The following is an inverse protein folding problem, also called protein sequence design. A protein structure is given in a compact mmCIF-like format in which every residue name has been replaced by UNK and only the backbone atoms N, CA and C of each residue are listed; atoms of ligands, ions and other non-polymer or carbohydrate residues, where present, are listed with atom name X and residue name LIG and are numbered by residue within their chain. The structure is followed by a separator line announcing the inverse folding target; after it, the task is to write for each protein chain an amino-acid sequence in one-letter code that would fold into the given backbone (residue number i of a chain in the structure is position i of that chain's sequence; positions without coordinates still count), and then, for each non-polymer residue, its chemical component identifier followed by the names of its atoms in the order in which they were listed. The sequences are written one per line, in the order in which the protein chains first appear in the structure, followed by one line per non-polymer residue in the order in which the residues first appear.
data_IF_767728050359
#
_entry.id   IF_767728050359
#
_cell.length_a   1.000
_cell.length_b   1.000
_cell.length_c   1.000
_cell.angle_alpha   90.00
_cell.angle_beta   90.00
_cell.angle_gamma   90.00
#
_symmetry.space_group_name_H-M   'P 1'
#
loop_
_entity.id
_entity.type
_entity.pdbx_description
1 polymer ?
#
# COMPACT_ATOMS: atom_id res chain seq x y z
N UNK A 1 17.00 -2.87 -37.10
CA UNK A 1 15.53 -2.99 -37.24
C UNK A 1 15.25 -1.85 -37.04
N UNK A 2 13.69 -1.47 -37.91
CA UNK A 2 13.28 -0.25 -37.45
C UNK A 2 12.59 0.00 -35.79
N UNK A 3 12.30 0.80 -35.84
CA UNK A 3 12.24 1.42 -34.27
C UNK A 3 10.79 1.75 -34.52
N UNK A 4 10.11 0.71 -33.73
CA UNK A 4 8.19 0.41 -33.56
C UNK A 4 7.61 1.65 -33.35
N UNK A 5 8.08 2.76 -32.31
CA UNK A 5 7.29 3.79 -32.43
C UNK A 5 7.51 5.15 -34.03
N UNK A 6 8.15 4.71 -34.80
CA UNK A 6 8.21 5.17 -36.30
C UNK A 6 7.03 4.41 -37.19
N UNK A 7 6.46 3.27 -37.15
CA UNK A 7 5.24 2.89 -37.31
C UNK A 7 4.03 3.33 -36.45
N UNK A 8 4.01 4.15 -35.76
CA UNK A 8 2.33 4.34 -35.14
C UNK A 8 2.01 5.65 -35.79
N UNK A 9 0.82 5.46 -36.27
CA UNK A 9 0.16 7.16 -36.75
C UNK A 9 0.23 7.50 -35.55
N UNK A 10 -0.39 9.14 -35.98
CA UNK A 10 -0.56 9.79 -35.17
C UNK A 10 -1.45 10.05 -33.99
N UNK A 11 -2.38 9.33 -34.65
CA UNK A 11 -3.90 8.82 -33.71
C UNK A 11 -3.52 7.63 -32.61
N UNK A 12 -2.64 6.91 -32.88
CA UNK A 12 -1.80 6.16 -32.00
C UNK A 12 -1.31 6.69 -31.06
N UNK A 13 0.01 7.39 -31.60
CA UNK A 13 0.74 8.29 -30.80
C UNK A 13 -0.29 8.98 -30.08
N UNK A 14 -1.41 9.49 -30.12
CA UNK A 14 -2.15 10.65 -29.23
C UNK A 14 -2.53 9.81 -28.42
N UNK A 15 -3.14 8.39 -29.24
CA UNK A 15 -3.82 7.14 -27.68
C UNK A 15 -2.96 6.66 -27.05
N UNK A 16 -1.52 6.41 -27.51
CA UNK A 16 -0.44 5.76 -26.49
C UNK A 16 0.02 7.08 -25.64
N UNK A 17 -0.07 8.14 -25.61
CA UNK A 17 0.21 9.15 -25.20
C UNK A 17 -1.01 9.71 -24.35
N UNK A 18 -2.48 9.52 -24.40
CA UNK A 18 -3.64 9.91 -24.00
C UNK A 18 -4.13 8.88 -22.81
N UNK A 19 -3.10 7.20 -23.27
CA UNK A 19 -3.04 6.31 -21.99
C UNK A 19 -2.05 6.71 -21.01
N UNK A 20 -0.88 7.37 -21.81
CA UNK A 20 0.22 7.77 -21.00
C UNK A 20 -0.08 8.97 -19.75
N UNK A 21 -1.33 9.76 -20.06
CA UNK A 21 -2.06 11.08 -19.73
C UNK A 21 -2.55 10.85 -18.76
N UNK A 22 -2.13 10.69 -17.09
CA UNK A 22 -2.91 11.22 -15.89
C UNK A 22 -3.93 10.75 -15.90
N UNK A 23 -4.00 9.49 -15.08
CA UNK A 23 -4.84 8.50 -15.13
C UNK A 23 -3.79 8.66 -13.10
N UNK A 24 -4.49 9.07 -12.54
CA UNK A 24 -3.75 8.88 -10.50
C UNK A 24 -3.15 7.49 -10.66
N UNK A 25 -1.94 7.00 -10.27
CA UNK A 25 -1.25 5.76 -10.18
C UNK A 25 -2.71 5.23 -9.44
N UNK A 26 -2.82 3.50 -9.77
CA UNK A 26 -3.92 2.88 -9.30
C UNK A 26 -3.52 2.61 -7.57
N UNK A 27 -2.38 2.84 -7.32
CA UNK A 27 -1.85 2.90 -5.94
C UNK A 27 -2.83 3.91 -5.03
N UNK A 28 -2.63 4.86 -5.61
CA UNK A 28 -3.19 6.35 -5.19
C UNK A 28 -4.69 6.06 -4.69
N UNK A 29 -5.49 5.57 -5.66
CA UNK A 29 -7.53 5.12 -5.62
C UNK A 29 -7.06 4.12 -4.77
N UNK A 30 -6.25 3.09 -5.18
CA UNK A 30 -6.19 2.09 -3.93
C UNK A 30 -6.65 2.26 -2.27
N UNK A 31 -5.82 3.48 -2.01
CA UNK A 31 -4.99 3.93 -0.54
C UNK A 31 -6.15 4.98 -0.51
N UNK A 32 -6.99 5.37 -0.91
CA UNK A 32 -8.04 6.63 -0.31
C UNK A 32 -8.91 5.51 0.48
N UNK A 33 -9.83 4.88 0.00
CA UNK A 33 -10.39 3.87 1.11
C UNK A 33 -10.46 3.35 2.51
N UNK A 34 -8.39 3.06 2.17
CA UNK A 34 -8.13 2.77 3.48
C UNK A 34 -7.32 3.44 4.09
N UNK A 35 -7.46 4.56 3.41
CA UNK A 35 -7.47 6.11 4.56
C UNK A 35 -8.34 6.40 5.06
N UNK A 36 -9.74 6.24 4.57
CA UNK A 36 -11.07 6.98 5.07
C UNK A 36 -11.15 5.95 6.37
N UNK A 37 -10.97 4.62 6.46
CA UNK A 37 -11.17 3.43 7.09
C UNK A 37 -11.00 3.74 8.08
N UNK A 38 -9.22 3.91 8.42
CA UNK A 38 -7.94 4.51 9.02
C UNK A 38 -7.85 5.35 10.08
N UNK A 39 -8.36 6.80 9.59
CA UNK A 39 -8.96 7.79 10.43
C UNK A 39 -10.16 7.38 11.25
N UNK A 40 -10.86 7.29 11.35
CA UNK A 40 -11.66 6.94 12.84
C UNK A 40 -11.08 5.24 13.52
N UNK A 41 -10.37 4.63 13.14
CA UNK A 41 -10.12 3.61 13.46
C UNK A 41 -8.98 4.06 14.40
N UNK A 42 -8.00 4.86 13.99
CA UNK A 42 -7.01 5.14 14.71
C UNK A 42 -7.40 6.17 15.81
N UNK A 43 -8.36 7.21 15.91
CA UNK A 43 -9.24 7.73 17.07
C UNK A 43 -10.03 6.91 17.96
N UNK A 44 -10.32 5.49 17.50
CA UNK A 44 -10.89 4.56 18.52
C UNK A 44 -9.69 4.27 19.47
N UNK A 45 -8.64 3.76 19.01
CA UNK A 45 -7.96 2.84 19.45
C UNK A 45 -6.57 3.13 19.73
N UNK A 46 -5.88 4.91 19.38
CA UNK A 46 -5.15 5.53 19.82
C UNK A 46 -4.45 5.31 21.37
N UNK A 47 -4.96 5.38 22.11
CA UNK A 47 -4.48 5.22 23.43
C UNK A 47 -4.29 3.82 24.28
N UNK A 48 -4.99 2.78 23.24
CA UNK A 48 -4.73 1.54 23.12
C UNK A 48 -3.50 0.63 22.55
N UNK A 49 -3.10 0.92 21.57
CA UNK A 49 -2.24 0.44 20.75
C UNK A 49 -0.63 0.90 21.64
N UNK A 50 -0.29 -0.11 21.68
CA UNK A 50 1.11 -0.02 22.03
C UNK A 50 2.31 0.30 20.68
N UNK A 51 2.54 1.78 20.13
CA UNK A 51 2.96 2.25 18.97
C UNK A 51 4.56 2.04 18.98
N UNK A 52 5.16 1.92 20.03
CA UNK A 52 6.40 1.12 19.85
C UNK A 52 6.68 -0.31 19.09
N UNK A 53 5.66 -1.33 19.95
CA UNK A 53 5.70 -2.18 19.33
C UNK A 53 4.91 -2.70 18.01
N UNK A 54 3.93 -1.65 17.83
CA UNK A 54 3.56 -1.60 16.41
C UNK A 54 4.13 -1.66 15.43
N UNK A 55 5.14 -0.48 15.31
CA UNK A 55 6.16 0.11 14.78
C UNK A 55 7.33 -0.69 14.14
N UNK A 56 7.79 -1.49 15.45
CA UNK A 56 8.56 -2.58 15.62
C UNK A 56 8.19 -3.69 14.62
N UNK A 57 6.82 -4.14 15.10
CA UNK A 57 6.29 -5.62 14.36
C UNK A 57 6.54 -4.83 12.52
N UNK A 58 6.12 -3.82 12.37
CA UNK A 58 5.84 -3.39 10.92
C UNK A 58 7.45 -2.90 10.42
N UNK A 59 8.33 -2.49 11.06
CA UNK A 59 9.60 -2.59 10.38
C UNK A 59 10.32 -3.96 10.00
N UNK A 60 10.38 -4.50 11.19
CA UNK A 60 10.60 -6.11 11.40
C UNK A 60 9.87 -6.44 9.69
N UNK A 61 9.00 -6.51 9.71
CA UNK A 61 7.80 -6.78 8.66
C UNK A 61 8.59 -6.71 7.16
N UNK A 62 8.68 -5.09 7.37
CA UNK A 62 9.24 -5.00 5.91
C UNK A 62 10.81 -4.79 5.57
N UNK A 63 11.34 -5.51 7.07
CA UNK A 63 12.98 -5.56 6.58
C UNK A 63 13.04 -6.87 5.59
N UNK A 64 11.98 -7.92 6.07
CA UNK A 64 12.07 -9.35 6.02
C UNK A 64 11.54 -9.26 4.23
N UNK A 65 10.18 -8.64 3.86
CA UNK A 65 9.76 -8.42 3.22
C UNK A 65 10.75 -7.58 1.53
N UNK A 66 10.64 -6.77 2.33
CA UNK A 66 11.86 -5.85 1.23
C UNK A 66 13.46 -6.82 0.97
N UNK A 67 13.57 -7.83 1.43
CA UNK A 67 14.87 -8.57 1.39
C UNK A 67 14.28 -9.74 0.50
N UNK A 68 13.30 -10.38 1.09
CA UNK A 68 12.19 -11.78 -0.29
C UNK A 68 12.16 -10.59 -1.67
N UNK A 69 11.78 -9.28 -1.70
CA UNK A 69 11.25 -9.01 -2.77
C UNK A 69 12.38 -8.33 -4.26
N UNK A 70 13.80 -8.06 -3.15
CA UNK A 70 15.14 -7.95 -4.24
C UNK A 70 15.30 -9.13 -4.69
N UNK A 71 15.20 -10.17 -3.71
CA UNK A 71 15.69 -11.57 -4.42
C UNK A 71 14.82 -11.84 -5.24
N UNK A 72 13.42 -11.43 -5.59
CA UNK A 72 12.51 -11.96 -6.62
C UNK A 72 12.61 -11.12 -8.08
N UNK A 73 13.26 -9.82 -7.43
CA UNK A 73 13.45 -8.68 -9.00
C UNK A 73 14.35 -9.23 -9.08
N UNK A 74 15.93 -9.70 -8.64
CA UNK A 74 17.07 -9.97 -9.00
C UNK A 74 17.30 -10.99 -9.63
N UNK A 75 15.79 -11.83 -9.33
CA UNK A 75 15.91 -13.19 -10.63
C UNK A 75 15.01 -13.40 -11.74
N UNK A 76 14.38 -11.84 -11.75
CA UNK A 76 13.34 -12.22 -12.49
C UNK A 76 11.89 -12.55 -12.58
N UNK A 77 12.26 -12.81 -11.24
CA UNK A 77 10.73 -13.69 -11.23
C UNK A 77 9.79 -12.69 -10.62
N UNK A 78 9.79 -11.77 -10.70
CA UNK A 78 8.81 -10.60 -10.07
C UNK A 78 9.16 -9.19 -11.56
N UNK A 79 8.00 -9.17 -12.18
CA UNK A 79 8.38 -7.47 -12.80
C UNK A 79 7.19 -7.02 -12.68
N UNK A 80 7.42 -5.43 -12.32
CA UNK A 80 6.91 -4.37 -12.15
C UNK A 80 6.03 -3.87 -13.62
N UNK A 81 5.14 -3.52 -13.00
CA UNK A 81 4.34 -2.66 -14.33
C UNK A 81 4.52 -0.99 -13.70
N UNK A 82 5.40 -0.22 -14.40
CA UNK A 82 5.48 1.39 -14.15
C UNK A 82 4.32 1.97 -14.45
N UNK A 83 3.36 1.75 -15.34
CA UNK A 83 2.75 2.06 -15.61
C UNK A 83 1.12 2.33 -14.00
N UNK A 84 1.55 1.49 -12.96
CA UNK A 84 0.73 1.19 -12.04
C UNK A 84 1.10 2.13 -10.93
N UNK A 85 2.68 2.22 -10.78
CA UNK A 85 3.44 3.18 -9.69
C UNK A 85 3.41 4.56 -9.56
N UNK A 86 3.89 5.14 -8.33
CA UNK A 86 4.31 6.51 -8.96
C UNK A 86 5.59 6.82 -9.67
N UNK A 87 6.20 5.72 -10.02
CA UNK A 87 7.83 5.34 -10.44
C UNK A 87 8.63 6.01 -9.46
N UNK A 88 8.72 5.98 -7.75
CA UNK A 88 9.78 5.94 -7.60
C UNK A 88 10.37 4.13 -7.36
N UNK A 89 11.46 4.05 -7.54
CA UNK A 89 12.23 3.11 -7.36
C UNK A 89 13.25 2.70 -6.49
N UNK A 90 13.70 1.69 -5.57
CA UNK A 90 14.78 1.18 -4.77
C UNK A 90 15.31 -0.13 -5.30
N UNK A 91 16.26 -0.12 -5.70
CA UNK A 91 16.80 -1.32 -6.24
C UNK A 91 15.92 -2.12 -6.99
N UNK A 92 14.78 -1.25 -8.11
CA UNK A 92 13.92 -2.04 -9.05
C UNK A 92 12.75 -2.11 -8.28
N UNK A 93 12.61 -2.05 -7.05
CA UNK A 93 10.78 -2.54 -6.24
C UNK A 93 10.79 -0.85 -6.12
N UNK A 94 9.49 -0.38 -6.59
CA UNK A 94 8.54 0.77 -6.78
C UNK A 94 8.70 0.82 -4.23
N UNK A 95 8.70 1.61 -4.37
CA UNK A 95 8.08 2.77 -2.89
C UNK A 95 6.96 2.01 -2.53
N UNK A 96 5.69 2.58 -3.22
CA UNK A 96 4.81 2.41 -2.80
C UNK A 96 3.79 0.91 -2.97
N UNK A 97 4.39 0.51 -3.68
CA UNK A 97 4.24 -1.22 -3.03
C UNK A 97 4.74 -2.08 -1.61
N UNK A 98 5.60 -1.93 -1.27
CA UNK A 98 6.05 -1.96 0.37
C UNK A 98 4.77 -1.19 1.59
N UNK A 99 4.98 0.08 1.30
CA UNK A 99 3.77 0.86 2.08
C UNK A 99 2.41 0.37 1.79
N UNK A 100 1.79 0.44 0.62
CA UNK A 100 0.90 -0.12 0.50
C UNK A 100 0.34 -1.77 0.85
N UNK A 101 0.76 -3.22 1.12
CA UNK A 101 0.91 -4.22 0.88
C UNK A 101 1.53 -4.47 2.43
N UNK A 102 2.41 -3.98 2.79
CA UNK A 102 3.16 -4.31 3.89
C UNK A 102 3.30 -3.97 5.21
N UNK A 103 3.15 -2.39 4.70
CA UNK A 103 2.83 -1.55 6.15
C UNK A 103 1.37 -1.58 5.99
N UNK A 104 0.26 -1.26 5.74
CA UNK A 104 -0.89 -0.88 5.73
C UNK A 104 -2.05 -1.91 6.60
N UNK A 105 -1.51 -3.29 5.86
CA UNK A 105 -2.27 -4.27 6.40
C UNK A 105 -2.40 -4.70 8.09
N UNK A 106 -0.76 -5.07 8.13
CA UNK A 106 -0.36 -5.36 9.82
C UNK A 106 -0.84 -3.97 10.67
N UNK A 107 -0.43 -3.12 10.38
CA UNK A 107 -1.18 -1.89 11.18
C UNK A 107 -2.44 -1.74 11.53
N UNK A 108 -3.28 -2.09 10.48
CA UNK A 108 -4.83 -1.76 10.33
C UNK A 108 -5.56 -2.96 10.80
N UNK A 109 -4.97 -4.27 11.05
CA UNK A 109 -5.27 -5.50 11.57
C UNK A 109 -5.10 -4.97 13.15
N UNK A 110 -3.95 -4.38 14.03
CA UNK A 110 -3.65 -3.84 15.15
C UNK A 110 -4.38 -3.05 15.79
N UNK A 111 -4.90 -1.92 14.84
CA UNK A 111 -6.03 -1.00 15.25
C UNK A 111 -6.82 -1.61 15.13
N UNK A 112 -7.54 -2.44 14.04
CA UNK A 112 -8.61 -2.74 14.25
C UNK A 112 -9.01 -3.55 15.40
N UNK A 113 -8.66 -4.42 15.87
CA UNK A 113 -8.75 -5.27 17.00
C UNK A 113 -8.68 -4.69 18.39
N UNK A 114 -7.66 -3.86 18.69
CA UNK A 114 -8.10 -2.66 19.58
C UNK A 114 -9.38 -2.00 19.87
N UNK A 115 -9.79 -1.56 18.63
CA UNK A 115 -10.85 -1.00 18.20
C UNK A 115 -12.13 -2.12 18.65
N UNK A 116 -12.01 -3.13 17.83
CA UNK A 116 -13.28 -3.75 18.28
C UNK A 116 -12.99 -4.51 20.05
N UNK A 117 -11.91 -4.56 20.86
CA UNK A 117 -12.19 -5.40 21.90
C UNK A 117 -12.43 -3.76 22.59
N UNK A 118 -12.29 -2.34 22.43
CA UNK A 118 -12.52 -1.56 23.23
C UNK A 118 -13.90 -1.29 23.34
N UNK A 119 -14.74 -1.34 22.01
CA UNK A 119 -16.05 -1.48 21.58
C UNK A 119 -17.26 -2.27 22.54
N UNK A 120 -16.22 -3.76 22.32
CA UNK A 120 -16.78 -4.99 23.17
C UNK A 120 -16.55 -4.17 24.84
N UNK A 121 -15.46 -4.03 25.29
CA UNK A 121 -15.73 -3.82 26.67
C UNK A 121 -17.01 -2.61 27.11
N UNK A 122 -17.22 -1.71 26.77
CA UNK A 122 -17.99 -0.47 26.94
C UNK A 122 -19.22 -1.12 26.78
N UNK A 123 -19.66 -2.14 26.02
CA UNK A 123 -21.06 -2.96 25.86
C UNK A 123 -21.38 -3.93 26.71
N UNK A 124 -20.19 -4.57 27.73
CA UNK A 124 -19.94 -5.13 28.45
C UNK A 124 -20.25 -4.22 29.91
N UNK A 125 -19.50 -3.09 29.94
CA UNK A 125 -20.03 -2.02 31.06
C UNK A 125 -21.09 -1.64 31.25
N UNK A 126 -22.07 -1.26 30.14
CA UNK A 126 -23.32 -1.03 29.65
C UNK A 126 -24.07 -2.05 30.41
N UNK A 127 -24.15 -3.38 30.45
CA UNK A 127 -25.28 -4.08 30.17
C UNK A 127 -25.47 -4.83 32.08
N UNK A 128 -23.87 -4.34 32.33
CA UNK A 128 -24.17 -4.10 34.03
C UNK A 128 -24.91 -3.44 34.51
N UNK A 129 -25.84 -2.76 34.48
CA UNK A 129 -26.97 -2.30 35.37
C UNK A 129 -27.98 -2.63 35.55
#
# INVERSE_FOLDING_TARGET
MPNIDELLTEEDRKKKNATAQRRWPATVILAVPFILLLVPLYKAAKERVNWKAALSMIATFEVVMFCAEFFSVSRGHWVWNPNRTLGVAIFGIPIEEPLLYYWFPPLFVVILMHAIEGFLERRKAGTSK
#
